data_IF_627983658380
#
_entry.id   IF_627983658380
#
_cell.length_a   1.000
_cell.length_b   1.000
_cell.length_c   1.000
_cell.angle_alpha   90.00
_cell.angle_beta   90.00
_cell.angle_gamma   90.00
#
_symmetry.space_group_name_H-M   'P 1'
#
loop_
_entity.id
_entity.type
_entity.pdbx_description
1 polymer ?
#
# COMPACT_ATOMS: atom_id res chain seq x y z
N UNK A 1 -33.59 12.06 4.97
CA UNK A 1 -34.21 11.02 5.10
C UNK A 1 -34.24 9.61 4.75
N UNK A 2 -33.48 8.67 5.18
CA UNK A 2 -33.11 7.32 4.21
C UNK A 2 -34.31 6.55 5.04
N UNK A 3 -35.37 5.51 4.14
CA UNK A 3 -36.85 5.18 4.68
C UNK A 3 -36.01 3.91 5.38
N UNK A 4 -36.96 3.62 6.61
CA UNK A 4 -36.38 2.78 7.43
C UNK A 4 -36.41 1.14 6.68
N UNK A 5 -36.91 0.76 5.68
CA UNK A 5 -36.84 -0.09 4.97
C UNK A 5 -34.91 -0.12 4.30
N UNK A 6 -34.08 0.43 4.10
CA UNK A 6 -33.27 0.10 3.85
C UNK A 6 -32.03 0.01 4.69
N UNK A 7 -32.25 0.12 6.04
CA UNK A 7 -31.72 -0.18 7.12
C UNK A 7 -32.09 -2.01 7.58
N UNK A 8 -33.03 -2.46 6.95
CA UNK A 8 -33.46 -4.13 7.49
C UNK A 8 -32.25 -4.94 6.45
N UNK A 9 -32.11 -4.44 5.26
CA UNK A 9 -31.44 -5.61 4.17
C UNK A 9 -29.60 -5.35 4.18
N UNK A 10 -29.64 -4.34 5.27
CA UNK A 10 -28.17 -3.54 5.76
C UNK A 10 -27.32 -4.72 6.59
N UNK A 11 -28.06 -5.70 7.21
CA UNK A 11 -26.90 -6.18 8.50
C UNK A 11 -25.91 -6.84 8.13
N UNK A 12 -26.33 -7.92 6.82
CA UNK A 12 -25.13 -8.51 6.08
C UNK A 12 -23.65 -8.18 5.90
N UNK A 13 -23.92 -7.10 5.35
CA UNK A 13 -22.39 -6.02 5.37
C UNK A 13 -22.05 -5.30 6.39
N UNK A 14 -22.40 -5.36 7.77
CA UNK A 14 -21.45 -5.26 8.87
C UNK A 14 -20.66 -5.84 9.19
N UNK A 15 -19.39 -5.54 8.73
CA UNK A 15 -18.31 -6.33 9.37
C UNK A 15 -17.92 -6.34 11.02
N UNK A 16 -18.83 -7.44 11.55
CA UNK A 16 -18.83 -7.69 12.82
C UNK A 16 -17.04 -7.90 13.13
N UNK A 17 -16.29 -6.84 14.22
CA UNK A 17 -15.09 -6.95 14.29
C UNK A 17 -14.35 -8.81 14.56
N UNK A 18 -15.08 -9.55 14.67
CA UNK A 18 -14.85 -11.12 14.85
C UNK A 18 -15.49 -11.92 13.91
N UNK A 19 -16.38 -11.25 12.87
CA UNK A 19 -17.11 -12.32 11.86
C UNK A 19 -15.69 -12.76 10.85
N UNK A 20 -16.15 -13.65 10.37
CA UNK A 20 -14.86 -15.02 9.55
C UNK A 20 -15.03 -13.85 8.30
N UNK A 21 -15.66 -12.81 7.48
CA UNK A 21 -15.40 -11.97 6.84
C UNK A 21 -14.61 -10.45 6.70
N UNK A 22 -14.68 -10.46 7.98
CA UNK A 22 -13.54 -9.47 8.22
C UNK A 22 -12.31 -9.49 8.56
N UNK A 23 -11.87 -11.27 8.73
CA UNK A 23 -10.68 -12.25 9.02
C UNK A 23 -10.35 -12.30 7.79
N UNK A 24 -11.45 -12.94 6.73
CA UNK A 24 -10.96 -13.19 5.46
C UNK A 24 -10.31 -11.46 4.44
N UNK A 25 -11.18 -10.45 4.74
CA UNK A 25 -10.75 -9.28 4.12
C UNK A 25 -9.49 -9.00 4.95
N UNK A 26 -9.30 -8.51 5.91
CA UNK A 26 -7.99 -7.94 6.72
C UNK A 26 -6.84 -8.84 5.83
N UNK A 27 -7.03 -10.22 6.08
CA UNK A 27 -6.04 -11.51 5.69
C UNK A 27 -5.60 -10.80 3.97
N UNK A 28 -6.84 -10.27 3.28
CA UNK A 28 -6.71 -10.10 1.73
C UNK A 28 -5.91 -9.02 1.66
N UNK A 29 -6.33 -7.92 2.67
CA UNK A 29 -5.13 -6.57 2.62
C UNK A 29 -4.17 -7.08 3.26
N UNK A 30 -3.57 -7.53 4.05
CA UNK A 30 -2.43 -8.10 4.27
C UNK A 30 -1.31 -8.70 3.71
N UNK A 31 -2.12 -9.85 2.55
CA UNK A 31 -1.32 -10.09 0.93
C UNK A 31 -1.23 -8.96 0.44
N UNK A 32 -2.34 -7.78 0.08
CA UNK A 32 -1.99 -6.67 -0.96
C UNK A 32 -0.86 -6.15 -0.62
N UNK A 33 -0.85 -5.67 1.00
CA UNK A 33 0.43 -4.50 1.20
C UNK A 33 1.59 -5.44 1.16
N UNK A 34 1.96 -7.12 1.30
CA UNK A 34 3.03 -8.16 0.73
C UNK A 34 3.58 -7.64 -0.87
N UNK A 35 2.13 -7.91 -1.30
CA UNK A 35 2.45 -7.89 -2.67
C UNK A 35 3.01 -6.26 -3.10
N UNK A 36 2.51 -5.16 -2.54
CA UNK A 36 2.82 -3.79 -3.39
C UNK A 36 3.98 -3.79 -2.31
N UNK A 37 4.52 -4.37 -1.29
CA UNK A 37 5.89 -4.19 -0.64
C UNK A 37 7.28 -4.80 -1.60
N UNK A 38 6.63 -5.81 -2.19
CA UNK A 38 7.67 -6.46 -3.51
C UNK A 38 7.80 -5.75 -4.65
N UNK A 39 6.46 -5.57 -4.98
CA UNK A 39 6.51 -4.83 -6.08
C UNK A 39 7.06 -3.59 -6.31
N UNK A 40 7.29 -2.58 -4.92
CA UNK A 40 8.03 -1.28 -4.76
C UNK A 40 9.94 -1.83 -5.06
N UNK A 41 9.89 -3.01 -4.22
CA UNK A 41 10.90 -3.21 -4.22
C UNK A 41 11.84 -3.61 -5.78
N UNK A 42 10.85 -3.69 -6.66
CA UNK A 42 11.32 -4.01 -8.31
C UNK A 42 11.71 -2.88 -8.62
N UNK A 43 10.93 -1.33 -8.18
CA UNK A 43 10.69 -0.01 -8.35
C UNK A 43 12.07 0.47 -8.23
N UNK A 44 12.82 0.23 -6.71
CA UNK A 44 13.63 0.62 -6.20
C UNK A 44 15.03 -0.17 -6.27
N UNK A 45 15.17 -1.26 -6.89
CA UNK A 45 16.22 -2.49 -7.61
C UNK A 45 16.20 -1.47 -8.70
N UNK A 46 15.34 -1.29 -9.63
CA UNK A 46 15.75 -0.56 -11.11
C UNK A 46 16.11 0.35 -10.85
N UNK A 47 15.81 1.30 -10.18
CA UNK A 47 16.24 3.18 -10.28
C UNK A 47 18.11 2.78 -9.30
N UNK A 48 17.72 2.07 -8.54
CA UNK A 48 19.54 1.61 -7.61
C UNK A 48 20.21 1.11 -8.55
N UNK A 49 19.81 0.04 -9.90
CA UNK A 49 20.93 -0.19 -10.86
C UNK A 49 21.11 -0.24 -12.02
N UNK A 50 20.22 1.02 -12.63
CA UNK A 50 19.97 1.36 -13.61
C UNK A 50 21.55 2.07 -13.91
N UNK A 51 22.38 3.22 -13.27
CA UNK A 51 23.57 3.73 -13.21
C UNK A 51 24.67 3.22 -13.35
N UNK A 52 24.41 1.65 -12.06
CA UNK A 52 26.30 1.21 -12.37
C UNK A 52 26.33 0.08 -13.26
N UNK A 53 25.25 0.04 -13.63
CA UNK A 53 25.05 -1.27 -15.15
C UNK A 53 25.03 -0.70 -16.58
N UNK A 54 24.92 0.31 -16.47
CA UNK A 54 24.92 1.15 -17.36
C UNK A 54 26.64 1.80 -17.86
N UNK A 55 26.94 2.20 -16.62
CA UNK A 55 28.17 2.82 -16.97
C UNK A 55 29.56 1.48 -16.52
N UNK A 56 28.70 -0.11 -16.40
CA UNK A 56 29.65 -1.10 -16.76
C UNK A 56 30.59 -1.24 -15.51
N UNK A 57 29.95 -0.48 -14.08
CA UNK A 57 31.44 -0.28 -13.20
C UNK A 57 30.45 -1.47 -12.55
N UNK A 58 29.42 -2.69 -12.70
CA UNK A 58 29.01 -3.72 -11.97
C UNK A 58 28.60 -4.52 -12.77
N UNK A 59 28.74 -6.02 -13.05
CA UNK A 59 27.56 -6.69 -13.84
C UNK A 59 26.31 -7.04 -13.43
N UNK A 60 24.85 -7.44 -13.69
CA UNK A 60 23.70 -6.82 -13.72
C UNK A 60 23.16 -8.03 -11.99
N UNK A 61 23.90 -9.13 -12.28
CA UNK A 61 23.56 -9.79 -11.37
C UNK A 61 24.23 -9.39 -9.91
N UNK A 62 25.31 -8.85 -9.74
CA UNK A 62 25.57 -8.39 -8.68
C UNK A 62 25.39 -6.99 -8.17
N UNK A 63 25.02 -6.05 -8.62
CA UNK A 63 23.98 -5.17 -8.89
C UNK A 63 22.75 -4.97 -7.84
N UNK A 64 22.00 -6.28 -8.69
CA UNK A 64 20.60 -7.01 -7.91
C UNK A 64 20.73 -7.26 -7.12
N UNK A 65 22.18 -8.14 -6.41
CA UNK A 65 21.85 -8.53 -5.10
C UNK A 65 22.83 -6.79 -4.20
N UNK A 66 23.24 -6.84 -4.41
CA UNK A 66 23.47 -5.47 -3.94
C UNK A 66 22.55 -4.30 -3.23
N UNK A 67 21.93 -4.07 -4.35
CA UNK A 67 20.64 -2.90 -4.05
C UNK A 67 19.67 -3.98 -3.71
N UNK A 68 19.48 -5.03 -3.54
CA UNK A 68 18.89 -5.84 -2.48
C UNK A 68 19.05 -5.87 -0.82
N UNK A 69 20.15 -5.98 -0.75
CA UNK A 69 21.15 -6.06 0.18
C UNK A 69 20.55 -4.42 1.26
N UNK A 70 21.35 -3.71 0.02
CA UNK A 70 21.31 -2.00 0.89
C UNK A 70 19.74 -1.78 1.31
N UNK A 71 18.72 -1.95 0.21
CA UNK A 71 17.51 -1.96 0.50
C UNK A 71 16.84 -2.42 2.02
N UNK A 72 17.26 -3.83 2.14
CA UNK A 72 17.15 -4.17 3.49
C UNK A 72 18.40 -3.70 4.90
N UNK A 73 19.32 -3.44 4.75
CA UNK A 73 20.13 -2.23 5.89
C UNK A 73 19.19 -1.07 5.93
N UNK A 74 18.54 -0.71 4.85
CA UNK A 74 17.85 0.92 4.68
C UNK A 74 16.67 0.52 5.71
N UNK A 75 15.78 -0.58 5.69
CA UNK A 75 14.78 -0.69 6.39
C UNK A 75 15.16 -1.30 8.10
N UNK A 76 16.13 -1.63 8.08
CA UNK A 76 16.73 -2.30 9.73
C UNK A 76 17.46 -0.83 10.28
N UNK A 77 17.96 0.13 9.65
CA UNK A 77 18.81 1.23 10.01
C UNK A 77 17.41 2.65 10.15
N UNK A 78 16.77 2.63 9.29
CA UNK A 78 15.28 3.75 9.41
C UNK A 78 14.38 3.49 8.77
N UNK A 79 13.84 2.27 8.75
CA UNK A 79 12.77 1.55 8.54
C UNK A 79 11.07 2.70 9.27
N UNK A 80 11.39 2.17 10.46
CA UNK A 80 10.98 2.55 11.66
C UNK A 80 10.15 3.97 11.65
N UNK A 81 11.30 5.23 11.27
CA UNK A 81 11.08 6.28 11.45
C UNK A 81 10.57 6.77 9.98
N UNK A 82 10.41 6.08 8.67
CA UNK A 82 9.49 6.12 7.27
C UNK A 82 8.18 6.03 7.88
N UNK A 83 8.11 4.45 8.91
CA UNK A 83 6.77 3.64 8.88
C UNK A 83 6.04 4.99 9.86
N UNK A 84 6.63 5.31 10.50
CA UNK A 84 5.81 6.85 11.61
C UNK A 84 5.78 7.86 10.50
N UNK A 85 6.51 8.31 9.89
CA UNK A 85 6.20 9.66 8.95
C UNK A 85 4.69 9.43 8.09
N UNK A 86 4.69 7.66 7.54
CA UNK A 86 3.64 7.35 6.54
C UNK A 86 2.29 7.46 7.93
N UNK A 87 2.57 6.47 8.84
CA UNK A 87 1.10 6.42 9.92
C UNK A 87 0.72 7.64 10.64
N UNK A 88 1.69 8.97 10.59
CA UNK A 88 0.76 10.56 10.46
C UNK A 88 0.74 11.02 9.33
N UNK A 89 0.75 10.72 8.22
CA UNK A 89 0.00 11.10 7.02
C UNK A 89 -1.28 10.35 6.99
N UNK A 90 -1.86 9.51 7.65
CA UNK A 90 -3.26 8.72 7.28
C UNK A 90 -3.78 9.66 8.26
N UNK A 91 -4.70 10.17 7.57
CA UNK A 91 -6.47 10.53 8.57
C UNK A 91 -7.28 9.91 9.30
N UNK A 92 -7.18 10.17 10.36
CA UNK A 92 -7.38 9.44 11.40
C UNK A 92 -8.97 8.92 11.70
N UNK A 93 -9.78 9.25 10.46
CA UNK A 93 -11.26 8.74 10.07
C UNK A 93 -10.58 7.30 9.44
N UNK A 94 -9.73 6.87 8.80
CA UNK A 94 -9.26 5.52 8.11
C UNK A 94 -8.60 4.96 9.14
N UNK A 95 -7.85 5.42 10.58
CA UNK A 95 -7.88 4.70 11.68
C UNK A 95 -9.13 4.77 12.35
N UNK A 96 -10.00 4.97 12.78
CA UNK A 96 -11.11 4.76 13.46
C UNK A 96 -11.87 5.74 12.54
N UNK A 97 -12.74 5.12 11.71
CA UNK A 97 -14.12 5.48 10.90
C UNK A 97 -15.02 6.20 11.57
N UNK A 98 -15.46 7.25 12.01
CA UNK A 98 -16.63 7.97 12.84
C UNK A 98 -17.94 7.21 12.84
N UNK A 99 -18.08 6.07 12.07
CA UNK A 99 -19.18 5.48 12.37
C UNK A 99 -19.20 4.22 12.55
N UNK A 100 -17.87 3.98 13.36
CA UNK A 100 -17.71 2.68 13.91
C UNK A 100 -17.87 1.08 13.25
N UNK A 101 -17.69 1.73 11.34
CA UNK A 101 -17.67 0.60 10.89
C UNK A 101 -15.99 -0.15 10.90
N UNK A 102 -15.72 -1.25 10.51
CA UNK A 102 -14.01 -1.43 10.13
C UNK A 102 -13.45 -0.49 9.04
N UNK A 103 -11.93 -0.29 9.27
CA UNK A 103 -11.29 0.44 8.01
C UNK A 103 -11.14 -0.69 7.23
N UNK A 104 -11.32 -1.73 7.27
CA UNK A 104 -10.92 -2.35 6.09
C UNK A 104 -10.95 -2.19 4.55
N UNK A 105 -12.71 -1.52 3.96
CA UNK A 105 -12.46 -1.09 2.85
C UNK A 105 -11.60 -0.63 2.50
N UNK A 106 -11.51 0.83 3.25
CA UNK A 106 -10.52 1.74 3.25
C UNK A 106 -8.99 1.20 2.64
N UNK A 107 -8.53 0.69 3.59
CA UNK A 107 -7.24 -0.08 3.74
C UNK A 107 -7.14 -0.93 2.00
N UNK A 108 -8.12 -1.73 1.58
CA UNK A 108 -8.23 -2.66 0.65
C UNK A 108 -8.06 -1.55 -0.28
N UNK A 109 -9.32 -0.62 -0.37
CA UNK A 109 -8.99 0.82 -1.84
C UNK A 109 -7.89 1.54 -1.84
N UNK A 110 -6.84 1.90 -0.73
CA UNK A 110 -5.78 2.48 -0.35
C UNK A 110 -4.73 1.81 -1.22
N UNK A 111 -3.69 0.58 -0.65
CA UNK A 111 -3.43 -0.26 -1.06
C UNK A 111 -3.27 -1.05 -2.41
N UNK A 112 -4.93 -1.43 -2.33
CA UNK A 112 -5.36 -1.71 -3.95
C UNK A 112 -5.19 -1.09 -5.45
N UNK A 113 -5.37 0.53 -5.09
CA UNK A 113 -4.91 1.55 -5.92
C UNK A 113 -3.30 1.83 -6.14
N UNK A 114 -3.08 1.73 -5.35
CA UNK A 114 -1.46 1.89 -5.12
C UNK A 114 -0.46 1.13 -5.47
N UNK A 115 -0.96 -0.26 -5.17
CA UNK A 115 -0.31 -1.79 -6.27
C UNK A 115 -0.87 -1.68 -7.64
N UNK A 116 -2.02 -1.10 -7.95
CA UNK A 116 -2.47 -1.43 -9.53
C UNK A 116 -2.41 -0.08 -10.07
N UNK A 117 -1.23 0.73 -9.74
CA UNK A 117 -0.79 1.74 -10.34
C UNK A 117 0.74 1.47 -10.28
N UNK A 118 1.38 1.13 -9.74
CA UNK A 118 2.86 0.28 -9.29
C UNK A 118 3.16 -1.24 -10.28
N UNK A 119 2.25 -1.36 -10.34
CA UNK A 119 1.72 -2.76 -11.65
C UNK A 119 1.72 -2.23 -12.75
N UNK A 120 1.01 -1.09 -13.09
CA UNK A 120 0.54 -0.30 -14.52
C UNK A 120 2.37 0.46 -14.79
N UNK A 121 2.51 1.03 -13.95
CA UNK A 121 4.16 1.71 -14.43
C UNK A 121 5.26 0.57 -14.70
N UNK A 122 5.13 0.04 -13.79
CA UNK A 122 6.10 -1.43 -14.32
C UNK A 122 6.00 -2.28 -15.46
N UNK A 123 4.74 -2.58 -15.63
CA UNK A 123 4.42 -3.12 -17.21
C UNK A 123 4.79 -2.10 -18.28
N UNK A 124 4.85 -0.37 -18.13
CA UNK A 124 5.34 0.36 -19.15
C UNK A 124 6.79 0.65 -19.09
N UNK A 125 7.36 0.09 -18.10
CA UNK A 125 8.82 0.76 -17.70
C UNK A 125 8.83 2.25 -17.34
N UNK A 126 7.98 3.10 -16.78
CA UNK A 126 7.92 4.42 -16.67
C UNK A 126 8.30 3.93 -15.24
N UNK A 127 9.44 5.03 -14.78
CA UNK A 127 10.26 5.03 -13.50
C UNK A 127 8.92 5.90 -12.41
N UNK A 128 8.72 5.04 -10.90
CA UNK A 128 7.39 5.42 -10.40
C UNK A 128 8.18 5.52 -9.11
N UNK A 129 7.32 6.46 -8.08
CA UNK A 129 7.39 6.75 -6.49
C UNK A 129 6.70 6.01 -5.94
N UNK A 130 6.90 4.72 -5.30
CA UNK A 130 5.82 4.06 -4.97
C UNK A 130 5.12 5.10 -3.42
N UNK A 131 5.73 5.49 -2.96
CA UNK A 131 5.25 6.71 -1.36
C UNK A 131 4.42 7.82 -2.13
N UNK A 132 4.73 8.27 -3.20
CA UNK A 132 3.43 9.50 -3.57
C UNK A 132 2.81 8.50 -4.23
N UNK A 133 2.66 7.17 -4.79
CA UNK A 133 1.53 6.68 -5.00
C UNK A 133 0.29 6.03 -3.29
N UNK A 134 1.43 5.86 -2.50
CA UNK A 134 0.59 5.60 -1.26
C UNK A 134 -0.35 7.05 -1.13
N UNK A 135 0.52 7.91 -0.44
CA UNK A 135 -0.15 9.25 -0.57
C UNK A 135 -0.88 9.86 -1.42
N UNK A 136 -0.99 8.99 -2.77
CA UNK A 136 -2.19 9.73 -3.32
C UNK A 136 -3.14 8.67 -3.30
N UNK A 137 -3.50 7.84 -3.02
CA UNK A 137 -4.28 7.18 -3.06
C UNK A 137 -5.01 6.97 -1.66
N UNK A 138 -3.94 8.03 -0.72
CA UNK A 138 -4.66 8.04 1.04
C UNK A 138 -5.37 9.40 0.71
N UNK A 139 -4.99 10.41 0.00
CA UNK A 139 -5.88 11.72 -0.48
C UNK A 139 -7.33 10.86 -1.41
N UNK A 140 -7.39 10.03 -1.77
CA UNK A 140 -8.35 9.54 -2.50
C UNK A 140 -9.32 8.94 -1.68
N UNK A 141 -9.22 8.19 -0.99
CA UNK A 141 -9.95 7.93 0.24
C UNK A 141 -10.25 8.70 1.12
N UNK A 142 -9.74 9.68 1.68
CA UNK A 142 -10.26 10.79 2.02
C UNK A 142 -10.99 11.86 1.65
N UNK A 143 -10.84 11.87 0.33
CA UNK A 143 -11.62 12.58 -0.49
C UNK A 143 -13.04 12.00 -0.93
N UNK A 144 -13.11 10.41 -1.03
CA UNK A 144 -14.55 9.58 -1.16
C UNK A 144 -15.02 9.36 -0.22
N UNK A 145 -14.64 9.93 1.06
CA UNK A 145 -14.85 9.59 2.49
C UNK A 145 -15.52 10.57 3.34
N UNK A 146 -15.31 11.94 2.66
CA UNK A 146 -16.14 12.92 3.03
C UNK A 146 -17.22 13.58 2.57
#
# INVERSE_FOLDING_TARGET
MRSSATQVLLPMLHFAPYSVLSILALTTCFLLVCVFEFVNGFHDTANAVATVIYTHSLKPRVAVIWSGLMNFIGVLAGGISVAYGLVELLPADVLSPPNGDPAIPMLISLFGTALAWNLVTWWFGIPNSSSHCVIGALIGVAIGDA
#
